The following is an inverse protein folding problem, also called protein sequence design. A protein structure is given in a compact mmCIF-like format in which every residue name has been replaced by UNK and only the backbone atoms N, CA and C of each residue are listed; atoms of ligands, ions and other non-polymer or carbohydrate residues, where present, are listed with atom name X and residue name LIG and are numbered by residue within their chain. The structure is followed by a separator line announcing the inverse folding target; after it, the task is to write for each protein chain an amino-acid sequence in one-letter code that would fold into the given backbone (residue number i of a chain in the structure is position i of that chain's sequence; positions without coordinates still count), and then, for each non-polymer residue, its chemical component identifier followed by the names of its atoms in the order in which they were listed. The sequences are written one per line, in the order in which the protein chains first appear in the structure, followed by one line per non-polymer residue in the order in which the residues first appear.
data_IF_041585394088
#
_entry.id   IF_041585394088
#
_cell.length_a   1.000
_cell.length_b   1.000
_cell.length_c   1.000
_cell.angle_alpha   90.00
_cell.angle_beta   90.00
_cell.angle_gamma   90.00
#
_symmetry.space_group_name_H-M   'P 1'
#
loop_
_entity.id
_entity.type
_entity.pdbx_description
1 polymer ?
#
# COMPACT_ATOMS: atom_id res chain seq x y z
N UNK A 1 -10.32 -11.75 -9.66
CA UNK A 1 -10.39 -10.80 -10.28
C UNK A 1 -9.32 -9.65 -10.60
N UNK A 2 -8.28 -9.59 -11.32
CA UNK A 2 -7.49 -8.85 -11.53
C UNK A 2 -7.92 -7.33 -11.41
N UNK A 3 -7.02 -6.52 -10.52
CA UNK A 3 -7.21 -5.05 -10.45
C UNK A 3 -6.82 -4.49 -12.03
N UNK A 4 -7.71 -3.27 -12.38
CA UNK A 4 -7.67 -2.83 -13.31
C UNK A 4 -6.15 -2.07 -13.65
N UNK A 5 -5.34 -2.08 -14.58
CA UNK A 5 -3.61 -1.39 -14.51
C UNK A 5 -3.52 -0.03 -14.43
N UNK A 6 -2.59 0.64 -13.53
CA UNK A 6 -2.59 1.64 -13.63
C UNK A 6 -1.15 2.28 -14.05
N UNK A 7 -0.21 3.66 -13.82
CA UNK A 7 0.70 3.87 -14.30
C UNK A 7 1.64 2.72 -13.72
N UNK A 8 1.65 2.78 -12.23
CA UNK A 8 2.56 2.00 -11.30
C UNK A 8 2.38 0.51 -11.65
N UNK A 9 1.86 -0.01 -12.40
CA UNK A 9 1.68 -1.35 -13.00
C UNK A 9 2.79 -1.40 -14.15
N UNK A 10 2.30 -0.55 -15.25
CA UNK A 10 3.33 -0.36 -16.66
C UNK A 10 4.80 0.01 -16.11
N UNK A 11 5.37 0.96 -15.02
CA UNK A 11 6.41 1.04 -14.42
C UNK A 11 6.87 0.20 -14.30
N UNK A 12 6.63 -0.89 -13.39
CA UNK A 12 6.68 -2.19 -12.65
C UNK A 12 7.28 -3.36 -13.54
N UNK A 13 6.30 -3.25 -14.81
CA UNK A 13 6.83 -3.85 -15.76
C UNK A 13 7.99 -4.04 -16.42
N UNK A 14 8.36 -2.12 -17.22
CA UNK A 14 9.72 -1.56 -17.33
C UNK A 14 10.57 -2.00 -16.79
N UNK A 15 10.71 -2.06 -15.17
CA UNK A 15 11.95 -1.73 -14.27
C UNK A 15 11.93 -3.12 -14.26
N UNK A 16 11.20 -4.32 -14.07
CA UNK A 16 11.53 -5.93 -13.68
C UNK A 16 11.90 -6.12 -15.18
N UNK A 17 11.37 -5.83 -16.43
CA UNK A 17 11.93 -6.55 -17.81
C UNK A 17 13.42 -6.18 -18.30
N UNK A 18 13.65 -4.43 -17.69
CA UNK A 18 15.18 -3.97 -18.22
C UNK A 18 16.17 -4.82 -17.06
N UNK A 19 15.41 -5.74 -15.67
CA UNK A 19 16.46 -6.43 -15.28
C UNK A 19 16.92 -7.34 -15.77
N UNK A 20 15.90 -8.06 -16.57
CA UNK A 20 16.13 -9.46 -17.17
C UNK A 20 16.40 -10.56 -16.31
N UNK A 21 17.19 -11.35 -16.63
CA UNK A 21 18.24 -12.51 -15.70
C UNK A 21 19.52 -11.90 -14.94
N UNK A 22 19.57 -10.10 -14.86
CA UNK A 22 20.65 -10.69 -14.54
C UNK A 22 20.57 -9.47 -13.15
N UNK A 23 20.13 -9.89 -12.35
CA UNK A 23 19.90 -9.52 -10.96
C UNK A 23 21.39 -9.36 -10.00
N UNK A 24 20.77 -7.91 -9.21
CA UNK A 24 21.88 -7.30 -8.77
C UNK A 24 21.43 -7.84 -7.47
N UNK A 25 21.68 -9.01 -6.61
CA UNK A 25 21.28 -9.45 -5.36
C UNK A 25 22.48 -9.13 -4.47
N UNK A 26 22.37 -8.48 -3.15
CA UNK A 26 23.86 -8.00 -2.52
C UNK A 26 23.75 -9.66 -1.38
N UNK A 27 25.03 -10.15 -0.83
CA UNK A 27 25.57 -10.99 -0.14
C UNK A 27 25.53 -12.16 -0.61
N UNK A 28 25.32 -12.41 -2.13
CA UNK A 28 24.87 -13.97 -2.51
C UNK A 28 25.96 -15.10 -2.14
N UNK A 29 26.76 -14.73 -1.60
CA UNK A 29 28.26 -15.71 -1.23
C UNK A 29 28.01 -16.15 0.30
N UNK A 30 27.30 -16.05 1.27
CA UNK A 30 26.80 -16.56 2.62
C UNK A 30 25.26 -16.35 2.67
N UNK A 31 25.25 -17.48 3.14
CA UNK A 31 23.97 -18.39 4.03
C UNK A 31 23.79 -17.54 5.19
N UNK A 32 23.13 -16.75 5.28
CA UNK A 32 22.72 -16.28 6.76
C UNK A 32 21.26 -16.00 6.82
N UNK A 33 20.44 -16.91 7.58
CA UNK A 33 19.41 -16.78 7.50
C UNK A 33 18.41 -15.18 8.33
N UNK A 34 17.67 -14.79 7.08
CA UNK A 34 16.61 -13.83 7.62
C UNK A 34 15.40 -14.26 8.51
N UNK A 35 15.44 -15.70 8.16
CA UNK A 35 13.75 -16.02 8.63
C UNK A 35 13.77 -17.54 9.16
N UNK A 36 13.26 -17.70 9.58
CA UNK A 36 12.83 -19.55 9.72
C UNK A 36 11.69 -20.02 10.14
N UNK A 37 10.99 -21.35 9.11
CA UNK A 37 10.05 -21.47 9.18
C UNK A 37 10.13 -23.12 9.54
N UNK A 38 9.46 -23.90 10.05
CA UNK A 38 9.19 -25.36 10.71
C UNK A 38 8.53 -25.71 9.38
N UNK A 39 8.47 -26.96 9.13
CA UNK A 39 7.98 -28.04 7.76
C UNK A 39 7.11 -28.82 8.36
N UNK A 40 6.61 -29.72 8.03
CA UNK A 40 5.38 -30.41 8.01
C UNK A 40 5.62 -31.70 8.92
N UNK A 41 7.23 -31.96 9.36
CA UNK A 41 8.26 -32.64 10.01
C UNK A 41 8.22 -32.11 11.38
N UNK A 42 8.41 -30.96 11.76
CA UNK A 42 9.10 -30.51 12.84
C UNK A 42 10.22 -29.95 13.16
N UNK A 43 10.84 -29.78 11.61
CA UNK A 43 11.96 -29.39 10.86
C UNK A 43 12.40 -27.98 10.94
N UNK A 44 12.85 -27.17 11.63
CA UNK A 44 13.65 -25.92 10.89
C UNK A 44 13.74 -25.78 9.44
N UNK A 45 13.64 -24.71 8.90
CA UNK A 45 13.67 -24.65 7.50
C UNK A 45 14.67 -23.15 7.45
N UNK A 46 15.75 -22.87 7.25
CA UNK A 46 16.03 -21.45 7.24
C UNK A 46 16.04 -20.90 5.60
N UNK A 47 15.68 -19.38 5.83
CA UNK A 47 15.30 -18.92 5.33
C UNK A 47 16.24 -17.23 4.88
N UNK A 48 16.63 -16.99 3.76
CA UNK A 48 16.88 -15.49 3.39
C UNK A 48 16.14 -15.00 2.06
N UNK A 49 15.74 -13.51 2.36
CA UNK A 49 14.80 -13.20 1.99
C UNK A 49 15.77 -11.98 0.99
N UNK A 50 16.41 -11.56 0.11
CA UNK A 50 17.16 -10.66 -0.30
C UNK A 50 16.97 -9.85 -1.73
N UNK A 51 16.28 -8.87 -1.84
CA UNK A 51 16.03 -8.08 -2.78
C UNK A 51 16.98 -7.64 -3.66
N UNK A 52 16.46 -7.74 -5.25
CA UNK A 52 17.47 -6.90 -6.31
C UNK A 52 17.55 -5.43 -6.18
N UNK A 53 19.11 -4.91 -5.85
CA UNK A 53 18.37 -3.19 -6.15
C UNK A 53 18.41 -2.91 -7.27
N UNK A 54 18.13 -3.49 -8.28
CA UNK A 54 17.78 -2.72 -9.66
C UNK A 54 16.17 -2.13 -10.22
N UNK A 55 15.64 -4.03 -9.18
CA UNK A 55 14.39 -4.02 -9.75
C UNK A 55 13.06 -4.29 -8.90
N UNK A 56 14.07 -4.70 -7.36
CA UNK A 56 13.38 -5.31 -6.01
C UNK A 56 12.66 -7.00 -5.72
N UNK A 57 13.05 -7.19 -7.16
CA UNK A 57 12.77 -8.84 -7.30
C UNK A 57 13.36 -9.58 -5.87
N UNK A 58 12.93 -10.66 -5.18
CA UNK A 58 13.22 -11.06 -3.96
C UNK A 58 13.64 -12.59 -4.46
N UNK A 59 14.78 -12.37 -4.13
CA UNK A 59 15.47 -13.95 -4.57
C UNK A 59 15.06 -14.48 -2.50
N UNK A 60 14.21 -15.86 -2.39
CA UNK A 60 14.29 -16.71 -1.71
C UNK A 60 14.87 -17.51 -1.29
N UNK A 61 16.11 -17.82 -0.85
CA UNK A 61 16.88 -19.04 -0.49
C UNK A 61 16.15 -19.65 0.66
N UNK A 62 16.08 -21.30 0.78
CA UNK A 62 15.84 -22.05 1.64
C UNK A 62 16.53 -23.04 1.57
N UNK A 63 17.33 -23.50 2.99
CA UNK A 63 17.79 -24.49 3.31
C UNK A 63 17.41 -25.38 4.73
N UNK A 64 18.37 -26.50 4.52
CA UNK A 64 18.24 -26.68 6.15
C UNK A 64 19.51 -26.72 6.61
N UNK A 65 19.76 -26.36 8.04
CA UNK A 65 21.49 -26.54 8.61
C UNK A 65 21.48 -28.15 8.67
N UNK A 66 22.76 -28.87 8.19
CA UNK A 66 23.21 -30.21 8.47
C UNK A 66 23.14 -30.40 9.90
N UNK A 67 22.72 -31.63 10.41
CA UNK A 67 22.98 -31.46 12.05
C UNK A 67 24.11 -31.57 12.19
N UNK A 68 24.07 -30.87 13.66
CA UNK A 68 25.55 -30.99 14.87
C UNK A 68 26.16 -32.44 14.89
N UNK A 69 27.72 -32.15 13.88
CA UNK A 69 29.02 -33.17 14.12
C UNK A 69 28.33 -34.49 12.83
N UNK A 70 27.50 -33.95 11.89
CA UNK A 70 27.50 -34.53 10.49
C UNK A 70 28.13 -34.20 9.27
N UNK A 71 29.20 -34.41 9.01
CA UNK A 71 29.85 -33.84 7.54
C UNK A 71 29.41 -34.36 6.42
N UNK A 72 28.11 -33.79 6.29
CA UNK A 72 26.97 -34.09 5.51
C UNK A 72 26.78 -32.86 4.10
N UNK A 73 26.77 -32.45 3.22
CA UNK A 73 26.50 -31.96 2.21
C UNK A 73 24.55 -31.60 2.34
N UNK A 74 24.35 -30.38 2.41
CA UNK A 74 23.04 -29.59 2.69
C UNK A 74 22.27 -29.28 1.38
N UNK A 75 21.47 -29.18 1.02
CA UNK A 75 20.74 -28.66 -0.45
C UNK A 75 20.03 -27.23 0.46
N UNK A 76 20.96 -26.27 -0.64
CA UNK A 76 19.76 -24.90 -0.94
C UNK A 76 19.04 -24.55 -1.98
N UNK A 77 17.95 -24.20 -1.62
CA UNK A 77 16.85 -24.25 -3.19
C UNK A 77 16.83 -22.29 -3.00
N UNK A 78 16.80 -21.89 -4.36
CA UNK A 78 16.72 -20.47 -4.66
C UNK A 78 15.30 -20.45 -5.75
N UNK A 79 14.72 -19.68 -5.43
CA UNK A 79 13.56 -18.92 -5.87
C UNK A 79 13.39 -17.28 -6.18
N UNK A 80 12.92 -16.87 -7.02
CA UNK A 80 12.32 -15.25 -7.17
C UNK A 80 10.93 -14.99 -7.33
N UNK A 81 10.24 -14.59 -6.12
CA UNK A 81 9.00 -13.85 -6.02
C UNK A 81 9.17 -12.26 -6.13
N UNK A 82 7.88 -12.28 -6.92
CA UNK A 82 7.79 -10.42 -7.45
C UNK A 82 7.35 -9.88 -6.33
N UNK A 83 8.28 -8.48 -6.66
CA UNK A 83 8.46 -7.68 -5.70
C UNK A 83 7.11 -7.07 -5.44
N UNK A 84 6.59 -6.62 -4.37
CA UNK A 84 5.70 -5.69 -3.73
C UNK A 84 5.53 -3.88 -4.78
N UNK A 85 4.73 -3.74 -5.23
CA UNK A 85 4.71 -2.44 -5.99
C UNK A 85 5.93 -1.40 -5.30
N UNK A 86 5.13 -0.95 -3.79
CA UNK A 86 6.30 -0.23 -3.23
C UNK A 86 7.99 -0.66 -2.68
N UNK A 87 8.78 -1.89 -3.33
CA UNK A 87 9.80 -2.12 -2.93
C UNK A 87 10.49 -2.04 -4.35
N UNK A 88 9.73 -1.91 -5.61
CA UNK A 88 10.57 -1.40 -6.42
C UNK A 88 11.44 -0.43 -6.27
N UNK A 89 12.85 0.01 -6.90
CA UNK A 89 13.41 1.03 -6.44
C UNK A 89 13.14 1.96 -7.79
N UNK A 90 12.44 2.96 -7.70
CA UNK A 90 12.63 4.45 -8.78
C UNK A 90 11.07 3.98 -8.96
N UNK A 91 10.35 3.24 -8.96
CA UNK A 91 8.98 2.95 -9.16
C UNK A 91 8.03 4.52 -9.52
N UNK A 92 7.97 5.31 -8.46
CA UNK A 92 7.17 6.53 -8.54
C UNK A 92 7.70 7.80 -9.62
N UNK A 93 9.12 7.73 -10.06
CA UNK A 93 9.82 8.37 -10.77
C UNK A 93 9.72 8.10 -12.22
N UNK A 94 9.53 6.59 -12.06
CA UNK A 94 9.33 5.99 -13.44
C UNK A 94 7.71 5.70 -13.81
N UNK A 95 7.30 5.59 -12.81
CA UNK A 95 5.50 5.67 -13.43
C UNK A 95 5.34 7.36 -13.86
N UNK A 96 5.77 8.37 -13.31
CA UNK A 96 5.74 9.80 -13.85
C UNK A 96 6.32 10.00 -15.26
N UNK A 97 7.02 8.98 -15.75
CA UNK A 97 7.87 8.82 -16.96
C UNK A 97 6.94 7.79 -18.25
N UNK A 98 5.77 7.18 -17.47
CA UNK A 98 4.68 6.61 -18.66
C UNK A 98 4.21 7.61 -19.26
N UNK A 99 3.92 6.84 -20.76
CA UNK A 99 3.42 7.75 -21.81
C UNK A 99 1.74 7.30 -21.84
N UNK A 100 1.21 8.11 -22.08
CA UNK A 100 -0.67 7.87 -22.44
C UNK A 100 -0.43 6.20 -23.42
N UNK A 101 0.64 6.25 -24.31
CA UNK A 101 0.43 5.56 -25.04
C UNK A 101 0.95 4.34 -24.61
N UNK A 102 2.17 4.07 -23.46
CA UNK A 102 2.37 2.84 -22.87
C UNK A 102 1.63 2.11 -21.96
N UNK A 103 0.93 3.42 -21.69
CA UNK A 103 -0.29 3.09 -20.92
C UNK A 103 -2.04 2.13 -21.42
N UNK A 104 -1.72 2.75 -22.24
CA UNK A 104 -3.05 2.54 -23.73
C UNK A 104 -2.66 0.91 -23.95
N UNK A 105 -0.97 0.85 -24.40
CA UNK A 105 -0.87 -0.42 -25.12
C UNK A 105 -1.08 -1.85 -23.61
N UNK A 106 -0.51 -1.18 -22.51
CA UNK A 106 -0.56 -2.40 -21.55
C UNK A 106 -1.81 -2.92 -20.82
N UNK A 107 -2.80 -1.52 -20.94
CA UNK A 107 -4.31 -1.92 -20.65
C UNK A 107 -5.10 -2.96 -21.84
N UNK A 108 -4.60 -2.65 -22.75
CA UNK A 108 -5.10 -3.80 -24.19
C UNK A 108 -4.57 -5.10 -23.70
N UNK A 109 -3.57 -5.24 -23.80
CA UNK A 109 -2.52 -6.26 -23.47
C UNK A 109 -2.83 -6.89 -22.21
N UNK A 110 -3.85 -6.42 -21.40
CA UNK A 110 -4.00 -7.27 -20.06
C UNK A 110 -5.61 -7.30 -19.85
N UNK A 111 -6.23 -7.21 -21.18
CA UNK A 111 -7.96 -7.86 -21.82
C UNK A 111 -8.75 -6.37 -21.54
N UNK A 112 -8.35 -5.60 -21.31
CA UNK A 112 -9.31 -3.96 -21.45
C UNK A 112 -9.37 -3.06 -22.67
N UNK A 113 -9.49 -3.77 -23.66
CA UNK A 113 -9.01 -3.12 -25.22
C UNK A 113 -10.42 -2.11 -25.23
N UNK A 114 -10.96 -1.65 -24.25
CA UNK A 114 -11.73 -0.45 -24.57
C UNK A 114 -11.19 0.82 -23.43
N UNK A 115 -10.12 0.29 -22.95
CA UNK A 115 -9.21 1.61 -22.32
C UNK A 115 -10.04 1.58 -21.11
N UNK A 116 -9.66 2.88 -20.58
CA UNK A 116 -10.25 3.46 -18.85
C UNK A 116 -11.41 3.20 -18.88
N UNK A 117 -12.01 2.60 -18.04
CA UNK A 117 -13.45 2.74 -17.65
C UNK A 117 -14.05 4.69 -17.44
N UNK A 118 -15.28 5.06 -18.12
CA UNK A 118 -15.45 6.42 -17.68
C UNK A 118 -16.12 6.70 -16.16
N UNK A 119 -16.15 5.94 -15.67
CA UNK A 119 -16.60 5.95 -14.06
C UNK A 119 -15.19 6.12 -12.98
N UNK A 120 -13.88 6.05 -13.77
CA UNK A 120 -12.39 6.14 -13.42
C UNK A 120 -12.37 7.52 -13.05
N UNK A 121 -11.43 7.80 -11.78
CA UNK A 121 -10.54 9.23 -12.10
C UNK A 121 -9.43 9.45 -12.60
N UNK A 122 -9.81 10.43 -13.43
CA UNK A 122 -8.18 10.86 -14.43
C UNK A 122 -6.57 10.70 -13.75
N UNK A 123 -6.25 9.74 -14.19
CA UNK A 123 -4.41 10.12 -13.33
C UNK A 123 -4.12 11.86 -14.11
N UNK A 124 -4.10 12.73 -12.53
CA UNK A 124 -3.43 14.10 -13.08
C UNK A 124 -2.31 13.81 -11.81
N UNK A 125 -1.40 12.66 -11.72
CA UNK A 125 -0.56 12.67 -10.78
C UNK A 125 0.66 14.33 -10.76
N UNK A 126 0.86 14.38 -12.15
CA UNK A 126 1.78 15.77 -13.05
C UNK A 126 0.97 16.90 -12.76
N UNK A 127 -0.25 17.06 -12.79
CA UNK A 127 -1.27 18.59 -12.87
C UNK A 127 -2.08 18.85 -11.55
N UNK A 128 -2.52 18.19 -10.73
CA UNK A 128 -3.16 17.95 -9.37
C UNK A 128 -2.70 19.28 -8.34
N UNK A 129 -3.14 20.04 -8.13
CA UNK A 129 -2.85 20.22 -6.89
C UNK A 129 -2.58 20.51 -5.79
N UNK A 130 -2.14 20.25 -4.56
CA UNK A 130 -2.85 20.00 -3.66
C UNK A 130 -4.38 20.54 -2.40
N UNK A 131 -4.76 19.98 -2.50
CA UNK A 131 -6.47 19.98 -2.32
C UNK A 131 -6.41 20.04 -0.52
N UNK A 132 -6.85 20.99 0.22
CA UNK A 132 -6.83 21.00 1.46
C UNK A 132 -8.44 21.48 1.55
N UNK A 133 -9.13 20.66 2.82
CA UNK A 133 -10.76 20.59 2.96
C UNK A 133 -10.48 20.71 3.84
N UNK A 134 -11.32 22.08 5.19
CA UNK A 134 -11.86 21.53 6.34
C UNK A 134 -13.15 21.02 6.45
N UNK A 135 -13.43 19.93 7.16
CA UNK A 135 -14.80 18.97 6.71
C UNK A 135 -15.01 18.91 8.20
N UNK A 136 -16.56 18.90 8.76
CA UNK A 136 -16.87 18.68 9.97
C UNK A 136 -18.22 17.29 9.85
N UNK A 137 -17.40 16.21 10.55
CA UNK A 137 -18.14 15.10 10.39
C UNK A 137 -19.04 14.94 11.36
N UNK A 138 -20.06 13.97 11.15
CA UNK A 138 -21.18 13.30 12.06
C UNK A 138 -20.18 12.12 12.49
N UNK A 139 -19.32 11.88 13.55
CA UNK A 139 -18.98 10.71 14.25
C UNK A 139 -20.48 9.84 15.08
N UNK A 140 -20.38 8.57 14.83
CA UNK A 140 -20.95 7.85 15.71
C UNK A 140 -20.87 6.97 16.03
N UNK A 141 -20.65 5.96 17.26
CA UNK A 141 -19.86 4.90 17.63
C UNK A 141 -18.33 4.93 17.29
N UNK A 142 -17.94 5.95 17.29
CA UNK A 142 -16.67 6.24 17.23
C UNK A 142 -16.11 5.47 16.20
N UNK A 143 -16.34 6.05 14.94
CA UNK A 143 -16.30 5.56 13.71
C UNK A 143 -16.53 7.01 12.54
N UNK A 144 -15.80 6.83 11.46
CA UNK A 144 -15.89 7.72 9.98
C UNK A 144 -15.63 6.49 9.07
N UNK A 145 -15.66 6.87 7.44
CA UNK A 145 -15.54 5.79 6.54
C UNK A 145 -14.40 6.78 4.91
N UNK A 146 -13.64 6.45 4.99
CA UNK A 146 -12.85 7.12 3.36
C UNK A 146 -13.46 5.45 2.63
N UNK A 147 -14.47 5.63 1.77
CA UNK A 147 -14.82 4.53 0.54
C UNK A 147 -14.57 5.02 -0.66
N UNK A 148 -13.87 4.15 -1.67
CA UNK A 148 -14.21 4.38 -2.66
C UNK A 148 -15.72 4.25 -3.64
N UNK A 149 -16.22 5.16 -4.76
CA UNK A 149 -17.12 5.39 -5.15
C UNK A 149 -17.92 3.98 -5.47
N UNK A 150 -17.68 2.40 -5.69
CA UNK A 150 -17.86 0.84 -5.76
C UNK A 150 -18.11 0.68 -4.44
N UNK A 151 -17.51 0.91 -3.05
CA UNK A 151 -17.92 0.78 -2.09
C UNK A 151 -19.19 0.78 -1.14
N UNK A 152 -18.81 -0.01 -0.54
CA UNK A 152 -20.02 0.15 1.04
C UNK A 152 -20.32 0.51 2.30
N UNK A 153 -20.53 0.19 3.16
CA UNK A 153 -19.83 0.04 4.95
C UNK A 153 -19.96 -1.58 4.74
N UNK A 154 -20.88 -2.25 4.32
CA UNK A 154 -20.26 -3.85 4.42
C UNK A 154 -19.13 -4.46 4.05
N UNK A 155 -18.48 -3.71 3.20
CA UNK A 155 -17.69 -4.01 2.71
C UNK A 155 -16.37 -3.92 3.90
N UNK A 156 -16.21 -3.08 4.87
CA UNK A 156 -15.59 -3.02 6.14
C UNK A 156 -16.40 -3.43 7.27
N UNK A 157 -17.14 -3.87 7.31
CA UNK A 157 -18.48 -3.69 8.83
C UNK A 157 -18.89 -4.93 8.87
N UNK A 158 -18.94 -5.78 9.81
CA UNK A 158 -17.79 -6.06 10.55
C UNK A 158 -16.40 -5.63 10.06
N UNK A 159 -15.38 -5.17 10.80
CA UNK A 159 -14.06 -5.50 10.41
C UNK A 159 -13.56 -6.90 9.92
N UNK A 160 -13.08 -7.24 8.59
CA UNK A 160 -12.74 -8.34 8.02
C UNK A 160 -11.30 -9.03 8.38
N UNK A 161 -11.42 -10.08 9.06
CA UNK A 161 -10.04 -10.79 9.37
C UNK A 161 -8.55 -10.68 8.66
N UNK A 162 -9.02 -10.35 7.26
CA UNK A 162 -8.07 -9.63 6.52
C UNK A 162 -7.95 -8.28 6.14
N UNK A 163 -8.18 -7.48 7.06
CA UNK A 163 -8.15 -6.18 7.38
C UNK A 163 -6.84 -5.74 7.19
N UNK A 164 -6.10 -4.83 6.80
CA UNK A 164 -5.03 -4.05 6.56
C UNK A 164 -4.82 -3.08 8.18
N UNK A 165 -4.49 -3.22 9.10
CA UNK A 165 -4.63 -2.52 10.82
C UNK A 165 -3.46 -1.29 10.76
N UNK A 166 -3.99 -0.63 11.44
CA UNK A 166 -2.71 0.49 12.39
C UNK A 166 -3.39 1.24 13.19
N UNK A 167 -3.73 0.59 14.31
CA UNK A 167 -4.05 1.30 15.19
C UNK A 167 -5.64 2.28 15.05
N UNK A 168 -5.78 2.90 14.97
CA UNK A 168 -6.90 3.92 14.33
C UNK A 168 -7.00 4.09 13.07
N UNK A 169 -6.80 3.05 12.03
CA UNK A 169 -7.23 2.80 10.87
C UNK A 169 -7.29 1.52 10.64
N UNK A 170 -8.43 0.81 10.69
CA UNK A 170 -8.82 -0.59 9.44
C UNK A 170 -8.85 0.05 7.77
N UNK A 171 -8.28 -1.21 7.40
CA UNK A 171 -8.44 -0.82 5.84
C UNK A 171 -8.69 -1.93 4.57
N UNK A 172 -9.72 -2.16 3.97
CA UNK A 172 -9.77 -3.36 2.57
C UNK A 172 -9.39 -2.53 1.48
N UNK A 173 -9.37 -3.10 0.65
CA UNK A 173 -9.43 -2.77 -0.77
C UNK A 173 -10.67 -1.67 -1.44
N UNK A 174 -10.68 -0.49 -1.67
CA UNK A 174 -11.58 0.93 -1.53
C UNK A 174 -12.09 0.99 -0.86
N UNK A 175 -11.96 0.29 0.77
CA UNK A 175 -12.68 1.12 1.63
C UNK A 175 -11.80 1.21 3.22
N UNK A 176 -11.97 1.98 4.06
CA UNK A 176 -10.97 2.59 4.82
C UNK A 176 -11.67 2.71 6.43
N UNK A 177 -11.82 2.63 7.35
CA UNK A 177 -12.28 2.53 8.62
C UNK A 177 -11.49 3.30 9.21
N UNK A 178 -12.23 4.57 10.29
CA UNK A 178 -10.62 5.51 11.55
C UNK A 178 -11.85 5.29 12.46
N UNK A 179 -10.76 5.35 13.22
CA UNK A 179 -11.11 5.60 15.04
C UNK A 179 -11.13 6.40 15.33
N UNK A 180 -11.58 7.90 15.42
CA UNK A 180 -11.19 9.54 16.12
C UNK A 180 -11.28 9.03 17.50
N UNK A 181 -10.59 10.25 18.72
CA UNK A 181 -11.24 10.23 19.81
C UNK A 181 -12.11 11.13 20.40
N UNK A 182 -13.22 11.26 19.07
CA UNK A 182 -15.07 11.30 19.51
C UNK A 182 -15.60 9.94 19.36
N UNK A 183 -16.51 10.02 19.91
CA UNK A 183 -17.03 8.38 20.40
C UNK A 183 -18.69 8.60 19.60
N UNK A 184 -19.09 10.08 19.93
CA UNK A 184 -20.32 10.34 19.15
C UNK A 184 -20.48 11.79 19.37
N UNK A 185 -20.34 12.42 18.27
CA UNK A 185 -20.93 13.88 18.30
C UNK A 185 -20.02 14.39 16.89
N UNK A 186 -19.78 16.06 16.70
CA UNK A 186 -19.02 16.78 15.36
C UNK A 186 -17.68 16.19 15.87
N UNK A 187 -16.86 16.08 14.67
CA UNK A 187 -15.42 15.68 14.30
C UNK A 187 -15.18 16.93 13.55
N UNK A 188 -13.87 17.74 13.78
CA UNK A 188 -13.65 18.54 12.63
C UNK A 188 -12.55 17.93 12.42
N UNK A 189 -12.26 17.47 11.09
CA UNK A 189 -10.98 16.71 10.04
C UNK A 189 -10.46 17.63 9.00
N UNK A 190 -9.57 17.97 9.28
CA UNK A 190 -8.87 18.15 7.78
C UNK A 190 -8.75 17.31 7.06
N UNK A 191 -8.66 17.24 5.83
CA UNK A 191 -8.29 16.42 4.78
C UNK A 191 -7.37 17.22 3.67
N UNK A 192 -6.28 16.39 3.41
CA UNK A 192 -5.01 16.99 2.66
C UNK A 192 -4.93 15.74 1.55
N UNK A 193 -4.94 16.52 0.25
CA UNK A 193 -4.75 15.38 -0.92
C UNK A 193 -3.79 16.04 -1.46
N UNK A 194 -2.83 15.20 -1.40
CA UNK A 194 -1.52 15.69 -2.28
C UNK A 194 -0.97 14.65 -3.27
N UNK A 195 -0.04 15.28 -4.44
CA UNK A 195 0.13 14.15 -5.43
C UNK A 195 1.76 13.51 -5.11
N UNK A 196 2.40 14.38 -4.36
CA UNK A 196 3.31 14.11 -3.17
C UNK A 196 3.51 13.65 -1.90
N UNK A 197 4.10 12.93 -1.17
CA UNK A 197 4.01 12.52 0.31
C UNK A 197 3.88 13.68 1.27
N UNK A 198 3.57 13.86 1.76
CA UNK A 198 3.49 15.41 2.56
C UNK A 198 4.23 15.05 4.10
N UNK A 199 4.87 15.98 4.18
CA UNK A 199 5.81 15.68 6.06
C UNK A 199 4.32 15.47 6.97
N UNK A 200 4.95 14.75 7.71
CA UNK A 200 3.86 14.16 9.16
C UNK A 200 3.59 15.25 9.81
N UNK A 201 2.64 15.78 10.25
CA UNK A 201 2.47 17.28 11.11
C UNK A 201 2.56 16.52 13.08
N UNK A 202 4.21 17.02 13.36
CA UNK A 202 4.49 16.62 14.26
C UNK A 202 3.79 17.36 15.74
N UNK A 203 2.54 18.43 15.24
CA UNK A 203 1.62 19.02 16.76
C UNK A 203 0.35 17.99 16.81
N UNK A 204 0.17 16.98 16.35
CA UNK A 204 -0.23 15.94 16.99
C UNK A 204 -0.24 14.79 17.94
N UNK A 205 -0.85 14.17 18.69
CA UNK A 205 -0.76 13.28 19.40
C UNK A 205 0.18 11.67 18.78
N UNK A 206 -0.97 11.21 18.31
CA UNK A 206 -1.09 10.13 17.46
C UNK A 206 -1.09 10.19 15.73
N UNK A 207 0.40 9.13 15.05
CA UNK A 207 -0.54 9.56 13.42
C UNK A 207 0.38 8.06 13.24
N UNK A 208 -0.78 7.49 12.71
CA UNK A 208 -0.80 6.02 11.95
C UNK A 208 -0.85 6.34 10.75
N UNK A 209 -0.21 5.04 9.81
CA UNK A 209 0.14 5.24 8.50
C UNK A 209 -0.56 3.61 7.82
N UNK A 210 -1.34 3.71 7.05
CA UNK A 210 -1.50 2.75 5.97
C UNK A 210 -1.69 2.30 4.70
N UNK A 211 -1.36 1.86 4.29
CA UNK A 211 -1.95 1.84 2.40
C UNK A 211 -2.93 1.38 2.01
N UNK A 212 -3.72 2.01 1.11
CA UNK A 212 -5.54 1.49 0.61
C UNK A 212 -5.65 1.71 -0.60
N UNK A 213 -5.56 0.74 -1.73
CA UNK A 213 -6.20 0.36 -2.53
C UNK A 213 -7.45 1.37 -2.93
N UNK A 214 -7.85 2.56 -3.76
CA UNK A 214 -8.95 2.74 -4.53
C UNK A 214 -9.62 2.34 -5.90
N UNK A 215 -9.80 1.79 -6.45
CA UNK A 215 -10.53 0.75 -7.53
C UNK A 215 -10.88 1.74 -8.49
N UNK A 216 -11.26 3.14 -8.06
CA UNK A 216 -11.59 3.64 -9.22
C UNK A 216 -11.45 5.73 -8.99
N UNK A 217 -10.54 5.46 -7.89
CA UNK A 217 -10.03 7.08 -7.71
C UNK A 217 -10.74 8.23 -7.39
N UNK A 218 -11.98 8.25 -7.15
CA UNK A 218 -12.99 8.53 -6.37
C UNK A 218 -13.53 8.11 -5.25
N UNK A 219 -13.03 8.87 -3.58
CA UNK A 219 -13.33 8.48 -3.23
C UNK A 219 -14.46 9.63 -1.86
N UNK A 220 -15.11 9.10 -1.35
CA UNK A 220 -15.95 9.40 -0.33
C UNK A 220 -15.75 9.35 1.56
N UNK A 221 -15.79 10.40 2.05
CA UNK A 221 -16.31 10.43 3.13
C UNK A 221 -17.51 10.02 3.43
N UNK A 222 -18.06 8.91 4.38
CA UNK A 222 -18.92 8.33 4.88
C UNK A 222 -19.33 7.90 6.38
N UNK A 223 -20.07 8.68 6.78
CA UNK A 223 -21.01 8.95 8.50
C UNK A 223 -21.60 7.91 8.72
N UNK A 224 -21.22 7.04 9.71
CA UNK A 224 -22.24 6.02 9.98
C UNK A 224 -23.99 6.40 9.88
N UNK A 225 -24.45 5.61 8.98
CA UNK A 225 -25.92 6.13 8.93
C UNK A 225 -26.52 7.81 8.45
N UNK A 226 -25.33 8.28 8.33
CA UNK A 226 -25.34 9.81 8.00
C UNK A 226 -25.29 10.10 6.43
N UNK A 227 -24.68 11.25 6.37
CA UNK A 227 -24.24 11.51 5.22
C UNK A 227 -22.94 10.91 3.84
N UNK A 228 -22.66 11.75 2.98
CA UNK A 228 -21.70 11.13 2.35
C UNK A 228 -21.22 12.70 1.68
N UNK A 229 -19.82 12.79 1.73
CA UNK A 229 -19.04 13.60 1.70
C UNK A 229 -17.61 13.54 0.50
N UNK A 230 -18.26 13.51 -0.79
CA UNK A 230 -17.31 13.63 -2.02
C UNK A 230 -16.19 14.26 -1.71
N UNK A 231 -14.84 13.50 -2.05
CA UNK A 231 -13.73 14.21 -1.93
C UNK A 231 -13.24 14.60 -3.62
N UNK A 232 -12.53 15.44 -4.20
CA UNK A 232 -11.93 15.61 -5.39
C UNK A 232 -11.30 14.45 -5.67
N UNK A 233 -11.54 14.03 -7.14
CA UNK A 233 -10.80 12.94 -7.91
C UNK A 233 -9.28 13.07 -7.00
N UNK A 234 -8.82 11.61 -6.80
CA UNK A 234 -7.74 11.72 -6.45
C UNK A 234 -6.90 11.76 -7.40
N UNK A 235 -5.61 12.46 -6.82
CA UNK A 235 -4.07 12.65 -7.86
C UNK A 235 -3.96 11.74 -9.05
N UNK A 236 -3.69 10.46 -8.52
CA UNK A 236 -3.05 8.83 -9.30
C UNK A 236 -4.64 8.07 -10.09
N UNK A 237 -5.57 8.66 -9.86
CA UNK A 237 -7.04 8.22 -10.72
C UNK A 237 -7.02 6.82 -9.29
N UNK A 238 -7.01 5.70 -10.24
CA UNK A 238 -7.15 4.58 -9.45
C UNK A 238 -6.10 3.90 -9.24
N UNK A 239 -5.52 3.23 -7.70
CA UNK A 239 -4.39 2.49 -7.72
C UNK A 239 -4.16 2.91 -6.00
N UNK A 240 -2.88 2.64 -5.91
CA UNK A 240 -2.43 2.75 -4.42
C UNK A 240 -2.56 3.88 -4.05
N UNK A 241 -2.79 3.86 -2.46
CA UNK A 241 -2.70 5.43 -1.54
C UNK A 241 -2.16 5.46 -0.68
N UNK A 242 -1.40 5.91 0.10
CA UNK A 242 -0.99 6.00 1.74
C UNK A 242 -1.88 7.29 2.48
N UNK A 243 -2.33 6.55 3.38
CA UNK A 243 -3.66 7.46 3.89
C UNK A 243 -2.69 7.48 5.26
N UNK A 244 -2.58 8.71 6.28
CA UNK A 244 -2.05 9.11 7.14
C UNK A 244 -3.16 10.05 8.13
N UNK A 245 -3.34 8.93 8.93
CA UNK A 245 -4.67 10.18 10.00
C UNK A 245 -3.66 10.08 11.46
N UNK A 246 -3.71 11.49 11.38
CA UNK A 246 -3.31 12.52 12.90
C UNK A 246 -4.68 12.61 13.77
N UNK A 247 -4.25 12.53 14.98
CA UNK A 247 -4.99 12.47 15.90
C UNK A 247 -4.95 13.67 17.18
N UNK A 248 -5.27 14.38 17.61
CA UNK A 248 -5.49 14.99 18.88
C UNK A 248 -6.86 15.23 19.81
N UNK A 249 -7.09 16.12 20.72
CA UNK A 249 -8.04 15.99 21.63
C UNK A 249 -9.15 17.38 20.61
N UNK A 250 -8.12 18.69 19.60
CA UNK A 250 -9.23 19.37 19.25
C UNK A 250 -9.37 19.17 17.51
N UNK A 251 -8.99 18.02 17.43
CA UNK A 251 -9.43 17.70 15.62
C UNK A 251 -8.27 16.25 15.26
N UNK A 252 -8.79 16.35 14.17
CA UNK A 252 -8.23 14.88 13.12
C UNK A 252 -7.71 16.04 12.18
N UNK A 253 -6.53 15.19 10.94
CA UNK A 253 -6.03 15.28 10.02
C UNK A 253 -5.68 14.33 9.27
N UNK A 254 -6.98 13.96 8.32
CA UNK A 254 -6.01 12.74 7.09
C UNK A 254 -5.53 13.26 5.92
N UNK A 255 -4.50 13.00 5.53
CA UNK A 255 -3.57 12.77 4.77
C UNK A 255 -3.67 11.67 3.47
N UNK A 256 -3.70 12.05 2.57
CA UNK A 256 -4.09 11.12 1.43
C UNK A 256 -3.15 11.51 0.01
N UNK A 257 -1.86 10.60 0.12
CA UNK A 257 -1.19 10.88 -1.59
C UNK A 257 -0.95 9.11 -2.08
N UNK A 258 -1.08 9.15 -3.36
CA UNK A 258 -0.22 8.15 -4.21
C UNK A 258 0.85 8.22 -3.41
N UNK A 259 0.91 6.51 -3.19
CA UNK A 259 1.99 5.89 -3.26
C UNK A 259 2.41 4.46 -3.31
N UNK A 260 3.51 3.95 -4.15
CA UNK A 260 2.74 1.96 -4.22
C UNK A 260 2.83 1.10 -3.38
N UNK A 261 1.96 0.23 -3.13
CA UNK A 261 1.81 -0.21 -1.93
C UNK A 261 2.98 -1.42 -1.52
N UNK A 262 3.60 -0.77 -0.08
CA UNK A 262 4.15 -1.94 0.46
C UNK A 262 3.69 -2.59 1.35
N UNK A 263 4.44 -3.93 1.57
CA UNK A 263 3.82 -4.67 2.76
C UNK A 263 3.95 -3.82 3.99
N UNK A 264 2.76 -4.21 4.73
CA UNK A 264 2.90 -3.48 6.02
C UNK A 264 4.52 -3.90 6.78
N UNK A 265 5.47 -2.86 7.62
CA UNK A 265 6.33 -3.58 8.28
C UNK A 265 6.00 -3.14 9.51
N UNK A 266 6.52 -3.94 10.20
CA UNK A 266 6.20 -3.86 11.91
C UNK A 266 7.65 -2.95 12.21
N UNK A 267 7.09 -1.61 12.70
CA UNK A 267 7.80 -0.77 12.82
C UNK A 267 7.96 -0.80 14.38
N UNK A 268 9.08 -1.57 14.96
CA UNK A 268 9.58 -1.96 16.13
C UNK A 268 10.30 -0.86 16.19
N UNK A 269 9.30 -0.21 17.09
CA UNK A 269 9.99 1.04 18.02
C UNK A 269 11.67 0.82 18.45
N UNK A 270 12.86 1.10 17.86
CA UNK A 270 14.22 1.28 18.90
C UNK A 270 13.71 1.91 20.25
N UNK A 271 14.34 0.34 21.32
CA UNK A 271 14.26 0.86 22.85
C UNK A 271 15.18 2.27 22.71
N UNK A 272 14.36 2.99 23.72
CA UNK A 272 14.60 4.19 24.02
C UNK A 272 16.04 3.61 24.77
N UNK A 273 17.07 4.50 23.96
CA UNK A 273 18.68 4.60 24.42
C UNK A 273 18.51 5.66 25.32
#
# INVERSE_FOLDING_TARGET
MMPFPNRDDVAIKQIIGACGRDHDIPGQTRLEATETETDEAGRTININRTACRKCGSIRVTRWRAPEPGTSSSFFAFATFERPEPGDVPGITERALQVTEKELADFIIAHGFPGGVPAGFAPDRRTTAPEENLDLTLRVRAGQFYLLDRTRSLGDILPVPAYAESAALIDAVPGAALFWPPVRDGELHLAVKISPTPPEPDQTYDEVVELSCRFPTGHAVLRELAGRELPLPPLPAGHGDYRLRFHTKPSGCLLQIWNQPRTKPKLLVRPPAS
#
